data_IF_506464708638
#
_entry.id   IF_506464708638
#
_cell.length_a   1.000
_cell.length_b   1.000
_cell.length_c   1.000
_cell.angle_alpha   90.00
_cell.angle_beta   90.00
_cell.angle_gamma   90.00
#
_symmetry.space_group_name_H-M   'P 1'
#
loop_
_entity.id
_entity.type
_entity.pdbx_description
1 polymer ?
#
# COMPACT_ATOMS: atom_id res chain seq x y z
N UNK A 1 -13.85 -6.45 -9.12
CA UNK A 1 -14.04 -5.31 -7.83
C UNK A 1 -14.02 -5.90 -6.56
N UNK A 2 -15.16 -7.01 -6.03
CA UNK A 2 -14.93 -7.85 -5.49
C UNK A 2 -13.23 -8.89 -5.18
N UNK A 3 -13.35 -8.93 -6.54
CA UNK A 3 -11.67 -9.81 -6.36
C UNK A 3 -10.73 -9.31 -5.81
N UNK A 4 -10.73 -7.91 -5.99
CA UNK A 4 -9.53 -7.40 -5.15
C UNK A 4 -9.22 -7.17 -3.92
N UNK A 5 -10.79 -6.75 -3.32
CA UNK A 5 -10.76 -6.89 -1.66
C UNK A 5 -10.18 -8.38 -1.60
N UNK A 6 -11.01 -9.56 -2.10
CA UNK A 6 -11.40 -11.28 -1.71
C UNK A 6 -9.10 -11.69 -1.55
N UNK A 7 -8.81 -11.61 -2.49
CA UNK A 7 -7.01 -11.52 -3.27
C UNK A 7 -6.18 -10.74 -1.83
N UNK A 8 -6.98 -9.54 -1.28
CA UNK A 8 -5.91 -8.91 -0.38
C UNK A 8 -6.03 -9.54 0.87
N UNK A 9 -7.39 -9.43 1.05
CA UNK A 9 -7.79 -10.02 2.36
C UNK A 9 -7.28 -11.42 2.79
N UNK A 10 -7.04 -12.84 1.82
CA UNK A 10 -6.19 -13.64 1.87
C UNK A 10 -5.02 -13.47 2.04
N UNK A 11 -4.16 -12.55 1.81
CA UNK A 11 -2.74 -12.13 2.24
C UNK A 11 -2.80 -11.80 3.81
N UNK A 12 -3.82 -10.98 4.12
CA UNK A 12 -3.34 -10.02 5.17
C UNK A 12 -4.52 -10.48 6.30
N UNK A 13 -5.43 -10.99 5.88
CA UNK A 13 -6.35 -11.29 7.12
C UNK A 13 -5.58 -12.56 8.26
N UNK A 14 -5.73 -12.28 9.39
CA UNK A 14 -5.08 -12.48 10.77
C UNK A 14 -3.80 -12.34 10.66
N UNK A 15 -3.03 -11.49 9.67
CA UNK A 15 -1.76 -11.08 9.92
C UNK A 15 -1.58 -9.88 11.12
N UNK A 16 -0.26 -9.98 11.49
CA UNK A 16 0.51 -9.03 12.66
C UNK A 16 0.65 -7.68 11.84
N UNK A 17 0.82 -6.92 12.72
CA UNK A 17 1.54 -5.49 11.88
C UNK A 17 2.80 -5.65 12.76
N UNK A 18 3.75 -5.66 11.67
CA UNK A 18 5.21 -5.89 12.97
C UNK A 18 5.97 -4.18 12.67
N UNK A 19 5.92 -3.66 11.74
CA UNK A 19 6.38 -1.93 11.59
C UNK A 19 5.53 -0.89 10.85
N UNK A 20 5.37 -0.04 11.02
CA UNK A 20 4.91 0.96 10.72
C UNK A 20 6.02 2.23 10.58
N UNK A 21 6.01 2.87 9.49
CA UNK A 21 6.91 3.99 9.52
C UNK A 21 6.36 4.76 8.18
N UNK A 22 7.17 5.85 7.60
CA UNK A 22 6.74 6.66 6.94
C UNK A 22 7.88 5.98 6.01
N UNK A 23 7.68 6.69 4.40
CA UNK A 23 8.85 6.15 3.72
C UNK A 23 9.90 7.13 4.23
N UNK A 24 11.37 6.35 3.73
CA UNK A 24 12.48 7.07 3.90
C UNK A 24 12.95 7.94 2.20
N UNK A 25 13.66 8.72 2.56
CA UNK A 25 13.62 9.95 1.12
C UNK A 25 14.06 9.36 -0.03
N UNK A 26 14.59 8.28 -0.01
CA UNK A 26 15.44 7.06 -1.06
C UNK A 26 13.80 6.90 -1.65
N UNK A 27 13.03 6.24 -1.20
CA UNK A 27 11.79 5.94 -1.07
C UNK A 27 11.23 6.82 -2.08
N UNK A 28 10.69 7.49 -1.33
CA UNK A 28 9.98 8.63 -2.13
C UNK A 28 10.11 9.49 -3.55
N UNK A 29 11.67 9.47 -3.53
CA UNK A 29 12.08 10.07 -4.31
C UNK A 29 11.95 8.89 -5.94
N UNK A 30 12.56 7.69 -5.25
CA UNK A 30 12.37 6.49 -6.63
C UNK A 30 10.50 6.30 -6.57
N UNK A 31 9.81 6.83 -5.83
CA UNK A 31 8.38 6.87 -6.54
C UNK A 31 8.19 8.10 -7.09
N UNK A 32 8.82 9.05 -7.42
CA UNK A 32 8.41 10.15 -7.79
C UNK A 32 7.47 11.39 -7.13
N UNK A 33 7.78 11.06 -5.58
CA UNK A 33 6.63 11.88 -4.82
C UNK A 33 7.40 12.88 -4.09
N UNK A 34 7.06 13.89 -3.76
CA UNK A 34 6.99 15.30 -2.79
C UNK A 34 6.95 14.88 -1.45
N UNK A 35 6.01 14.05 -0.88
CA UNK A 35 5.61 14.26 0.57
C UNK A 35 5.90 12.26 0.96
N UNK A 36 6.15 11.94 1.79
CA UNK A 36 6.20 10.93 2.39
C UNK A 36 4.99 9.93 3.15
N UNK A 37 4.67 8.72 2.64
CA UNK A 37 3.55 8.17 2.85
C UNK A 37 4.10 7.32 4.10
N UNK A 38 2.60 6.88 5.16
CA UNK A 38 2.92 5.50 5.84
C UNK A 38 3.17 4.36 5.31
N UNK A 39 4.15 3.62 5.70
CA UNK A 39 3.82 2.17 4.96
C UNK A 39 4.01 1.11 6.22
N UNK A 40 2.90 0.12 6.19
CA UNK A 40 2.77 -0.87 7.31
C UNK A 40 3.40 -1.82 6.84
N UNK A 41 3.78 -3.00 7.38
CA UNK A 41 4.61 -4.23 7.42
C UNK A 41 4.26 -5.17 7.96
N UNK A 42 3.22 -6.13 7.42
CA UNK A 42 3.07 -7.83 8.41
C UNK A 42 4.36 -8.55 8.51
N UNK A 43 3.10 -9.74 9.04
CA UNK A 43 4.67 -10.43 9.50
C UNK A 43 5.27 -11.45 8.56
N UNK A 44 3.89 -11.55 7.32
CA UNK A 44 4.36 -12.48 6.24
C UNK A 44 5.17 -11.69 5.21
N UNK A 45 6.00 -10.27 5.49
CA UNK A 45 6.98 -9.55 5.08
C UNK A 45 6.08 -8.75 3.52
N UNK A 46 4.95 -8.58 3.87
CA UNK A 46 3.76 -7.79 2.76
C UNK A 46 4.04 -6.19 3.71
N UNK A 47 4.08 -5.18 2.77
CA UNK A 47 3.70 -4.44 2.76
C UNK A 47 2.65 -3.34 1.99
N UNK A 48 2.18 -2.04 2.88
CA UNK A 48 0.72 -1.72 2.35
C UNK A 48 1.41 0.24 2.37
N UNK A 49 1.36 0.81 1.45
CA UNK A 49 1.27 2.37 1.56
C UNK A 49 0.16 2.80 0.90
N UNK A 50 -0.43 3.64 1.11
CA UNK A 50 -1.72 4.73 0.29
C UNK A 50 -0.93 5.22 -0.81
N UNK A 51 -1.55 5.70 -1.76
CA UNK A 51 -0.80 6.56 -2.89
C UNK A 51 -1.96 7.70 -3.10
N UNK A 52 -1.78 8.52 -3.79
CA UNK A 52 -2.51 9.74 -2.92
C UNK A 52 -3.21 10.46 -4.96
N UNK A 53 -3.69 10.59 -5.21
CA UNK A 53 -4.05 11.22 -6.36
C UNK A 53 -4.14 12.71 -6.49
N UNK A 54 -3.37 13.00 -7.47
CA UNK A 54 -2.56 14.66 -7.63
C UNK A 54 -3.59 15.50 -7.09
N UNK A 55 -4.91 15.65 -7.54
CA UNK A 55 -6.08 16.47 -7.17
C UNK A 55 -6.76 16.26 -5.88
N UNK A 56 -6.73 14.73 -4.94
CA UNK A 56 -6.91 15.08 -3.62
C UNK A 56 -8.39 15.04 -4.00
N UNK A 57 -8.74 14.19 -5.00
CA UNK A 57 -10.14 13.72 -5.10
C UNK A 57 -10.82 12.61 -4.81
N UNK A 58 -11.27 12.30 -3.52
CA UNK A 58 -11.99 11.06 -3.12
C UNK A 58 -10.75 9.45 -2.79
N UNK A 59 -11.10 8.01 -2.90
CA UNK A 59 -10.36 7.59 -2.10
C UNK A 59 -8.65 7.25 -2.84
N UNK A 60 -8.06 7.01 -1.99
CA UNK A 60 -6.39 6.71 -2.66
C UNK A 60 -6.32 5.08 -3.01
N UNK A 61 -5.64 4.95 -4.10
CA UNK A 61 -5.34 3.65 -4.34
C UNK A 61 -4.54 3.12 -3.17
N UNK A 62 -4.39 1.80 -3.04
CA UNK A 62 -3.12 0.80 -2.40
C UNK A 62 -1.87 0.53 -3.10
N UNK A 63 -0.51 0.65 -2.89
CA UNK A 63 0.03 -0.36 -3.25
C UNK A 63 0.53 -1.21 -2.65
N UNK A 64 1.22 -1.99 -2.68
CA UNK A 64 0.94 -3.78 -2.31
C UNK A 64 2.52 -4.10 -2.43
N UNK A 65 3.70 -5.01 -1.78
CA UNK A 65 4.77 -5.40 -2.20
C UNK A 65 3.80 -7.19 -2.81
N UNK A 66 2.60 -7.61 -2.44
CA UNK A 66 2.23 -8.78 -2.94
C UNK A 66 2.67 -8.64 -4.64
N UNK A 67 3.03 -10.24 -5.33
CA UNK A 67 3.01 -10.54 -6.68
C UNK A 67 1.68 -10.25 -7.09
N UNK A 68 1.34 -9.40 -8.01
CA UNK A 68 0.02 -9.63 -8.86
C UNK A 68 -1.01 -8.54 -8.11
N UNK A 69 -0.60 -8.19 -7.10
CA UNK A 69 -1.15 -6.61 -6.42
C UNK A 69 -0.66 -5.86 -6.11
N UNK A 70 0.53 -5.61 -6.64
CA UNK A 70 1.43 -4.47 -6.69
C UNK A 70 0.34 -3.27 -6.49
N UNK A 71 -0.54 -3.17 -7.26
CA UNK A 71 -1.70 -2.09 -7.24
C UNK A 71 -3.20 -1.91 -6.93
N UNK A 72 -3.87 -1.51 -5.67
CA UNK A 72 -5.18 -2.39 -5.50
C UNK A 72 -5.94 -1.20 -6.08
N UNK A 73 -6.71 -1.03 -6.38
CA UNK A 73 -7.32 -0.30 -7.16
C UNK A 73 -8.38 0.65 -6.64
N UNK A 74 -8.58 1.96 -6.58
CA UNK A 74 -9.95 2.53 -5.99
C UNK A 74 -11.73 1.70 -7.02
N UNK A 75 -12.81 1.74 -6.69
CA UNK A 75 -13.48 1.09 -7.24
C UNK A 75 -14.73 1.99 -7.04
#
# INVERSE_FOLDING_TARGET
>A
RESWGFALGTELIGRRVVSVRYMTDEEVKAAGWYNSAIVITFDNGVSLYPTRDDEGNGAGALFTTINGLETVPII
#
